data_IF_811392636414
#
_entry.id   IF_811392636414
#
_cell.length_a   1.000
_cell.length_b   1.000
_cell.length_c   1.000
_cell.angle_alpha   90.00
_cell.angle_beta   90.00
_cell.angle_gamma   90.00
#
_symmetry.space_group_name_H-M   'P 1'
#
loop_
_entity.id
_entity.type
_entity.pdbx_description
1 polymer ?
#
# COMPACT_ATOMS: atom_id res chain seq x y z
N UNK A 1 14.35 -5.61 -14.63
CA UNK A 1 14.92 -6.40 -13.37
C UNK A 1 15.50 -5.51 -12.55
N UNK A 2 14.73 -5.84 -11.04
CA UNK A 2 15.59 -4.98 -10.07
C UNK A 2 16.53 -5.71 -9.35
N UNK A 3 17.03 -4.61 -9.07
CA UNK A 3 18.76 -4.96 -8.88
C UNK A 3 18.81 -4.47 -7.49
N UNK A 4 18.32 -3.53 -7.02
CA UNK A 4 19.01 -2.78 -6.02
C UNK A 4 17.40 -2.38 -4.91
N UNK A 5 17.44 -2.52 -3.91
CA UNK A 5 16.36 -2.45 -2.64
C UNK A 5 15.62 -0.70 -3.41
N UNK A 6 16.46 0.39 -3.82
CA UNK A 6 16.21 1.51 -3.97
C UNK A 6 15.15 1.42 -5.51
N UNK A 7 15.70 0.80 -6.54
CA UNK A 7 14.72 0.01 -7.35
C UNK A 7 13.51 0.32 -7.47
N UNK A 8 13.60 -1.16 -6.67
CA UNK A 8 11.82 -1.62 -5.56
C UNK A 8 11.30 -0.18 -5.09
N UNK A 9 11.62 0.10 -4.60
CA UNK A 9 11.51 1.59 -3.93
C UNK A 9 10.59 2.52 -4.69
N UNK A 10 11.38 3.11 -5.91
CA UNK A 10 11.07 4.51 -6.60
C UNK A 10 10.07 3.21 -7.72
N UNK A 11 10.12 2.18 -7.97
CA UNK A 11 9.63 1.57 -8.76
C UNK A 11 7.60 1.57 -7.82
N UNK A 12 7.55 1.24 -6.81
CA UNK A 12 6.41 1.11 -5.70
C UNK A 12 6.22 2.40 -6.59
N UNK A 13 6.74 3.49 -5.43
CA UNK A 13 6.34 4.98 -5.70
C UNK A 13 5.70 5.41 -7.24
N UNK A 14 6.42 5.23 -8.03
CA UNK A 14 5.96 5.46 -9.57
C UNK A 14 4.67 4.50 -9.70
N UNK A 15 4.06 3.35 -9.56
CA UNK A 15 3.00 2.75 -9.60
C UNK A 15 1.61 2.21 -8.64
N UNK A 16 1.85 3.41 -7.58
CA UNK A 16 1.02 3.28 -6.85
C UNK A 16 0.47 4.54 -7.24
N UNK A 17 -1.25 4.18 -7.14
CA UNK A 17 -2.03 5.34 -7.69
C UNK A 17 -1.75 6.77 -6.86
N UNK A 18 -1.74 7.83 -7.74
CA UNK A 18 -1.84 8.91 -7.15
C UNK A 18 -3.14 9.06 -5.95
N UNK A 19 -2.81 9.99 -5.04
CA UNK A 19 -3.56 10.03 -3.58
C UNK A 19 -3.65 11.99 -4.13
N UNK A 20 -5.78 11.85 -3.79
CA UNK A 20 -5.89 13.14 -3.31
C UNK A 20 -5.25 13.64 -1.82
N UNK A 21 -4.27 14.62 -1.68
CA UNK A 21 -3.26 15.15 -0.49
C UNK A 21 -4.39 15.63 0.32
N UNK A 22 -5.21 15.80 0.54
CA UNK A 22 -6.16 16.70 1.03
C UNK A 22 -7.08 16.27 1.70
N UNK A 23 -7.46 14.45 1.06
CA UNK A 23 -8.18 13.74 1.57
C UNK A 23 -7.91 12.30 2.09
N UNK A 24 -6.57 11.99 1.77
CA UNK A 24 -5.68 11.05 2.26
C UNK A 24 -4.38 11.31 2.45
N UNK A 25 -3.65 10.76 3.78
CA UNK A 25 -2.44 10.71 4.06
C UNK A 25 -1.52 9.65 3.27
N UNK A 26 -0.19 9.59 3.10
CA UNK A 26 0.93 8.74 2.39
C UNK A 26 0.62 6.98 2.37
N UNK A 27 0.47 6.70 1.65
CA UNK A 27 0.69 5.25 1.65
C UNK A 27 1.27 4.55 2.54
N UNK A 28 0.94 3.88 3.47
CA UNK A 28 1.66 3.09 4.76
C UNK A 28 1.06 1.77 4.56
N UNK A 29 2.33 1.18 5.37
CA UNK A 29 2.14 -0.49 5.88
C UNK A 29 1.94 -0.19 6.94
N UNK A 30 0.63 -1.13 7.24
CA UNK A 30 0.18 -1.11 8.64
C UNK A 30 -1.58 -1.44 8.93
N UNK A 31 -1.69 -1.50 9.37
CA UNK A 31 -3.50 -1.85 9.68
C UNK A 31 -4.20 -0.92 8.64
N UNK A 32 -5.20 -1.61 7.88
CA UNK A 32 -6.24 -1.10 7.11
C UNK A 32 -7.24 -0.51 7.97
N UNK A 33 -7.30 1.16 7.88
CA UNK A 33 -8.54 1.56 8.02
C UNK A 33 -9.97 1.16 7.46
N UNK A 34 -10.93 1.13 8.42
CA UNK A 34 -12.42 0.71 7.59
C UNK A 34 -12.12 2.16 6.49
N UNK A 35 -12.55 1.42 4.64
CA UNK A 35 -13.01 2.51 3.83
C UNK A 35 -11.63 3.51 3.63
N UNK A 36 -10.66 2.80 3.84
CA UNK A 36 -9.00 3.06 3.17
C UNK A 36 -9.43 2.69 1.96
N UNK A 37 -8.39 3.37 1.06
CA UNK A 37 -7.83 3.08 0.10
C UNK A 37 -6.80 1.76 0.19
N UNK A 38 -6.57 0.73 -0.88
CA UNK A 38 -5.63 -0.07 0.03
C UNK A 38 -4.84 -0.75 -1.42
N UNK A 39 -3.22 -0.99 -1.22
CA UNK A 39 -2.57 -1.19 -2.76
C UNK A 39 -2.00 -2.56 -2.46
N UNK A 40 -2.07 -3.92 -2.82
CA UNK A 40 -1.34 -4.95 -3.09
C UNK A 40 -0.25 -5.44 -3.57
N UNK A 41 1.03 -5.02 -3.11
CA UNK A 41 2.32 -5.52 -3.63
C UNK A 41 2.53 -7.07 -3.85
N UNK A 42 2.58 -8.37 -4.98
CA UNK A 42 3.45 -8.95 -4.50
C UNK A 42 4.64 -9.50 -5.33
N UNK A 43 5.44 -9.24 -4.62
CA UNK A 43 7.09 -9.48 -5.06
C UNK A 43 7.31 -11.26 -4.87
N UNK A 44 7.92 -11.81 -6.21
CA UNK A 44 8.36 -13.11 -6.47
C UNK A 44 10.03 -12.63 -6.13
N UNK A 45 10.64 -13.81 -5.19
CA UNK A 45 12.29 -13.75 -5.30
C UNK A 45 12.42 -14.94 -5.66
N UNK A 46 13.48 -14.94 -6.90
CA UNK A 46 13.69 -16.09 -7.56
C UNK A 46 15.59 -15.94 -7.13
N UNK A 47 16.47 -17.30 -6.88
CA UNK A 47 17.45 -17.20 -7.07
C UNK A 47 17.94 -18.79 -7.28
N UNK A 48 18.91 -18.85 -7.84
CA UNK A 48 19.23 -19.93 -8.45
C UNK A 48 20.15 -20.43 -6.83
N UNK A 49 19.68 -21.98 -7.04
CA UNK A 49 19.70 -22.81 -6.22
C UNK A 49 19.23 -23.26 -4.93
N UNK A 50 18.19 -21.93 -4.79
CA UNK A 50 16.91 -21.51 -3.70
C UNK A 50 15.86 -21.61 -3.72
N UNK A 51 14.61 -22.23 -2.51
CA UNK A 51 13.44 -21.94 -3.04
C UNK A 51 12.94 -20.46 -3.67
N UNK A 52 11.78 -20.39 -4.22
CA UNK A 52 11.34 -19.08 -4.88
C UNK A 52 10.30 -18.52 -3.33
N UNK A 53 10.57 -17.42 -3.39
CA UNK A 53 9.83 -16.80 -2.02
C UNK A 53 8.81 -15.74 -2.61
N UNK A 54 7.57 -15.69 -1.92
CA UNK A 54 6.64 -15.38 -2.09
C UNK A 54 6.53 -14.50 -1.09
N UNK A 55 6.57 -12.77 -1.59
CA UNK A 55 6.18 -11.60 -0.20
C UNK A 55 5.51 -10.92 -0.72
N UNK A 56 4.22 -10.34 0.16
CA UNK A 56 3.14 -9.81 -0.06
C UNK A 56 3.34 -8.66 0.95
N UNK A 57 3.52 -7.04 0.43
CA UNK A 57 3.30 -5.96 0.98
C UNK A 57 1.69 -5.62 0.65
N UNK A 58 1.00 -5.34 1.67
CA UNK A 58 -0.47 -4.36 1.60
C UNK A 58 0.09 -3.35 2.12
N UNK A 59 -0.50 -2.16 1.39
CA UNK A 59 -0.15 -0.93 1.62
C UNK A 59 -2.18 -0.35 1.81
N UNK A 60 -1.68 0.98 2.84
CA UNK A 60 -3.21 1.43 2.99
C UNK A 60 -2.91 3.11 2.78
N UNK A 61 -3.76 4.37 2.48
CA UNK A 61 -3.67 5.32 2.51
C UNK A 61 -5.10 5.65 3.39
N UNK A 62 -4.83 5.71 4.60
CA UNK A 62 -5.74 6.34 6.05
C UNK A 62 -6.38 8.05 5.29
N UNK A 63 -7.82 7.81 5.62
CA UNK A 63 -8.25 9.23 5.53
C UNK A 63 -7.77 10.48 6.49
N UNK A 64 -7.87 11.28 5.62
CA UNK A 64 -7.29 12.68 6.86
C UNK A 64 -8.67 12.76 7.93
N UNK A 65 -9.96 12.90 7.18
CA UNK A 65 -11.38 13.27 7.83
C UNK A 65 -11.53 11.30 8.55
N UNK A 66 -11.62 11.18 9.93
CA UNK A 66 -12.57 10.03 10.09
C UNK A 66 -13.94 9.89 9.45
N UNK A 67 -14.01 9.10 8.76
CA UNK A 67 -15.38 8.73 7.96
C UNK A 67 -15.97 8.43 9.30
N UNK A 68 -16.56 9.04 10.31
CA UNK A 68 -17.46 8.96 11.31
C UNK A 68 -18.78 8.73 11.01
N UNK A 69 -19.31 7.16 10.59
CA UNK A 69 -20.47 6.93 10.26
C UNK A 69 -21.76 8.32 11.18
N UNK A 70 -22.45 9.21 10.71
CA UNK A 70 -23.21 10.38 11.51
C UNK A 70 -24.33 9.10 12.08
N UNK A 71 -24.19 8.97 13.11
CA UNK A 71 -25.64 8.25 13.32
C UNK A 71 -26.82 9.24 12.61
N UNK A 72 -28.13 8.27 12.22
CA UNK A 72 -29.07 8.75 11.47
C UNK A 72 -29.89 8.96 12.97
N UNK A 73 -30.36 10.62 13.17
CA UNK A 73 -31.41 10.15 14.76
C UNK A 73 -32.75 9.67 13.75
N UNK A 74 -33.12 8.84 14.72
CA UNK A 74 -34.50 7.75 14.37
C UNK A 74 -35.39 9.23 14.86
#
# INVERSE_FOLDING_TARGET
MIVHATDLLAWIETNLPDLDTDRYHPWTSGPTPPGAPTARIEVTITSLGHEVRRVCVRLSAEPIEPTTPSPRPR
#
